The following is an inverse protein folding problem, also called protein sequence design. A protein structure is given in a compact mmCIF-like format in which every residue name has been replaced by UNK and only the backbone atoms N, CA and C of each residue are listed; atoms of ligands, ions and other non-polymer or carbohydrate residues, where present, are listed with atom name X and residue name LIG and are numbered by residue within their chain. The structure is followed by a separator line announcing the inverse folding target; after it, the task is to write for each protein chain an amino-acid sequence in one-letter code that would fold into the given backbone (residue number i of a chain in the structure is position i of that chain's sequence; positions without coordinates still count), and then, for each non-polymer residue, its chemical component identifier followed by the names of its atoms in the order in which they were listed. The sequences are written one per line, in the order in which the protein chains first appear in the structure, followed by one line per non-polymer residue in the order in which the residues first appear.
data_IF_102680235405
#
_entry.id   IF_102680235405
#
_cell.length_a   1.000
_cell.length_b   1.000
_cell.length_c   1.000
_cell.angle_alpha   90.00
_cell.angle_beta   90.00
_cell.angle_gamma   90.00
#
_symmetry.space_group_name_H-M   'P 1'
#
loop_
_entity.id
_entity.type
_entity.pdbx_description
1 polymer ?
#
# COMPACT_ATOMS: atom_id res chain seq x y z
N UNK A 1 3.49 -13.00 17.50
CA UNK A 1 2.02 -12.06 17.27
C UNK A 1 2.55 -11.34 16.22
N UNK A 2 3.96 -10.63 16.06
CA UNK A 2 4.47 -9.60 15.55
C UNK A 2 4.08 -9.51 13.62
N UNK A 3 4.75 -10.90 12.98
CA UNK A 3 4.75 -11.22 11.95
C UNK A 3 3.39 -11.69 11.39
N UNK A 4 2.48 -12.31 11.91
CA UNK A 4 1.24 -12.46 12.08
C UNK A 4 0.88 -11.69 11.87
N UNK A 5 0.30 -10.40 12.17
CA UNK A 5 0.38 -9.33 12.19
C UNK A 5 0.37 -8.01 11.02
N UNK A 6 1.51 -8.11 11.21
CA UNK A 6 2.34 -7.63 9.75
C UNK A 6 1.74 -8.21 8.29
N UNK A 7 1.77 -9.54 7.69
CA UNK A 7 1.21 -10.33 7.08
C UNK A 7 -0.05 -10.21 6.63
N UNK A 8 -0.80 -10.12 8.23
CA UNK A 8 -2.31 -10.03 7.95
C UNK A 8 -2.26 -8.54 7.00
N UNK A 9 -2.37 -7.33 7.10
CA UNK A 9 -2.08 -6.39 7.07
C UNK A 9 -1.45 -6.03 5.30
N UNK A 10 -0.43 -6.86 5.54
CA UNK A 10 0.26 -7.30 4.04
C UNK A 10 -0.78 -7.46 3.16
N UNK A 11 -1.47 -8.53 3.44
CA UNK A 11 -2.34 -9.32 2.81
C UNK A 11 -3.67 -8.06 2.35
N UNK A 12 -4.13 -7.88 3.44
CA UNK A 12 -5.23 -6.89 3.37
C UNK A 12 -4.80 -5.58 2.60
N UNK A 13 -3.88 -5.15 2.07
CA UNK A 13 -3.31 -3.62 1.99
C UNK A 13 -3.31 -3.97 0.14
N UNK A 14 -3.05 -5.38 -0.21
CA UNK A 14 -2.46 -6.04 -1.77
C UNK A 14 -3.88 -6.30 -1.98
N UNK A 15 -5.15 -7.08 -1.36
CA UNK A 15 -6.25 -7.30 -1.44
C UNK A 15 -7.11 -5.80 -2.69
N UNK A 16 -7.34 -5.03 -1.29
CA UNK A 16 -7.53 -3.61 -1.34
C UNK A 16 -7.18 -3.23 -2.32
N UNK A 17 -5.68 -2.70 -2.53
CA UNK A 17 -5.07 -2.14 -3.95
C UNK A 17 -5.69 -3.27 -5.37
N UNK A 18 -5.93 -4.52 -5.22
CA UNK A 18 -6.14 -4.98 -6.69
C UNK A 18 -8.15 -4.67 -6.79
N UNK A 19 -8.46 -4.47 -6.02
CA UNK A 19 -9.85 -4.20 -5.66
C UNK A 19 -9.86 -3.02 -6.17
N UNK A 20 -9.56 -1.93 -5.32
CA UNK A 20 -9.55 -0.44 -6.25
C UNK A 20 -8.89 -0.39 -7.60
N UNK A 21 -8.32 -1.16 -8.25
CA UNK A 21 -7.38 -0.86 -9.19
C UNK A 21 -8.77 -1.65 -10.25
N UNK A 22 -9.01 -2.86 -10.18
CA UNK A 22 -10.87 -3.35 -10.44
C UNK A 22 -11.72 -2.42 -10.46
N UNK A 23 -11.64 -1.29 -9.83
CA UNK A 23 -12.96 -0.49 -9.80
C UNK A 23 -12.56 1.07 -10.85
N UNK A 24 -11.26 0.88 -10.73
CA UNK A 24 -10.65 2.16 -11.41
C UNK A 24 -10.99 1.84 -13.00
N UNK A 25 -10.16 0.56 -13.43
CA UNK A 25 -10.27 0.40 -14.13
C UNK A 25 -11.54 -0.05 -15.39
N UNK A 26 -12.65 -0.28 -14.32
CA UNK A 26 -14.11 -0.53 -14.54
C UNK A 26 -14.68 0.92 -15.30
N UNK A 27 -14.42 1.72 -14.53
CA UNK A 27 -15.04 2.95 -14.48
C UNK A 27 -14.20 4.17 -15.54
N UNK A 28 -12.82 2.87 -16.15
CA UNK A 28 -12.37 3.67 -17.09
C UNK A 28 -12.63 3.60 -18.19
N UNK A 29 -13.30 2.19 -18.74
CA UNK A 29 -13.28 1.40 -19.80
C UNK A 29 -12.75 0.55 -20.51
N UNK A 30 -11.89 0.17 -19.34
CA UNK A 30 -11.05 -1.07 -19.88
C UNK A 30 -11.30 -2.02 -20.60
N UNK A 31 -10.63 -2.33 -21.64
CA UNK A 31 -11.08 -3.60 -22.50
C UNK A 31 -9.91 -4.55 -22.40
N UNK A 32 -10.69 -5.75 -21.83
CA UNK A 32 -9.94 -6.83 -21.85
C UNK A 32 -9.23 -7.76 -22.97
N UNK A 33 -8.35 -7.71 -23.24
CA UNK A 33 -7.32 -8.37 -24.15
C UNK A 33 -7.97 -9.85 -24.52
N UNK A 34 -7.91 -10.04 -25.68
CA UNK A 34 -8.27 -11.90 -25.42
C UNK A 34 -7.20 -12.65 -25.64
N UNK A 35 -7.53 -13.86 -25.54
CA UNK A 35 -5.92 -14.87 -25.40
C UNK A 35 -5.59 -15.17 -26.70
N UNK A 36 -6.06 -14.79 -27.88
CA UNK A 36 -5.46 -15.03 -28.82
C UNK A 36 -5.76 -13.33 -29.85
N UNK A 37 -4.95 -13.25 -30.92
CA UNK A 37 -5.10 -12.30 -31.79
C UNK A 37 -4.32 -11.10 -31.25
N UNK A 38 -4.46 -9.44 -32.01
CA UNK A 38 -4.24 -8.74 -31.83
C UNK A 38 -4.29 -7.89 -30.72
N UNK A 39 -3.41 -6.94 -29.88
CA UNK A 39 -4.20 -6.40 -28.92
C UNK A 39 -4.99 -5.08 -28.98
N UNK A 40 -5.93 -5.11 -28.18
CA UNK A 40 -7.21 -4.14 -28.28
C UNK A 40 -6.44 -2.75 -28.43
N UNK A 41 -6.70 -1.74 -28.76
CA UNK A 41 -6.39 -0.21 -28.47
C UNK A 41 -7.01 0.11 -26.69
N UNK A 42 -6.05 0.49 -26.24
CA UNK A 42 -6.71 0.92 -24.74
C UNK A 42 -7.44 2.56 -24.98
N UNK A 43 -8.45 2.78 -24.43
CA UNK A 43 -9.15 4.25 -24.10
C UNK A 43 -7.97 4.51 -23.14
N UNK A 44 -7.63 6.10 -23.44
CA UNK A 44 -6.91 7.24 -22.99
C UNK A 44 -7.22 7.39 -21.37
N UNK A 45 -8.19 7.02 -21.04
CA UNK A 45 -8.87 7.00 -19.22
C UNK A 45 -8.22 5.86 -18.20
N UNK A 46 -8.41 4.68 -19.76
CA UNK A 46 -7.79 3.64 -18.67
C UNK A 46 -6.26 3.42 -18.84
N UNK A 47 -5.58 3.63 -20.14
CA UNK A 47 -3.99 4.12 -19.35
C UNK A 47 -4.00 5.23 -18.54
N UNK A 48 -4.60 6.31 -18.44
CA UNK A 48 -4.16 7.25 -17.19
C UNK A 48 -4.36 6.67 -15.96
N UNK A 49 -5.28 5.97 -15.76
CA UNK A 49 -6.25 5.02 -14.33
C UNK A 49 -4.68 4.38 -14.28
N UNK A 50 -4.16 3.67 -14.84
CA UNK A 50 -2.78 2.50 -15.03
C UNK A 50 -1.55 3.35 -14.43
N UNK A 51 -1.68 4.49 -14.57
CA UNK A 51 -0.53 5.62 -14.54
C UNK A 51 -0.37 6.32 -13.44
N UNK A 52 -1.79 6.50 -12.85
CA UNK A 52 -1.84 7.07 -11.52
C UNK A 52 -1.61 6.18 -10.97
N UNK A 53 -2.32 4.60 -10.68
CA UNK A 53 -1.79 3.92 -9.33
C UNK A 53 -0.74 3.23 -9.68
N UNK A 54 0.39 3.27 -11.06
CA UNK A 54 1.49 2.88 -10.77
C UNK A 54 3.23 4.13 -10.30
N UNK A 55 2.40 4.90 -10.49
CA UNK A 55 3.37 6.25 -10.21
C UNK A 55 3.15 7.32 -8.92
N UNK A 56 1.97 8.43 -8.76
CA UNK A 56 1.36 9.83 -8.37
C UNK A 56 1.18 8.59 -6.84
N UNK A 57 0.25 7.57 -7.33
CA UNK A 57 -0.57 6.94 -6.14
C UNK A 57 0.51 6.66 -4.88
N UNK A 58 1.74 5.26 -5.37
CA UNK A 58 2.69 4.97 -4.23
C UNK A 58 3.31 5.98 -3.55
N UNK A 59 3.52 7.03 -4.40
CA UNK A 59 4.37 8.04 -3.90
C UNK A 59 3.33 9.36 -2.92
N UNK A 60 2.01 9.09 -3.02
CA UNK A 60 1.43 9.80 -2.05
C UNK A 60 1.18 9.04 -0.84
N UNK A 61 1.06 7.66 -0.76
CA UNK A 61 1.44 6.18 0.36
C UNK A 61 2.69 6.70 1.12
N UNK A 62 3.50 6.64 0.25
CA UNK A 62 4.98 6.77 0.85
C UNK A 62 5.07 8.37 1.63
N UNK A 63 5.03 8.96 0.82
CA UNK A 63 4.74 10.50 1.76
C UNK A 63 4.04 10.46 2.99
N UNK A 64 3.08 9.99 2.88
CA UNK A 64 1.60 9.62 4.07
C UNK A 64 2.73 8.47 5.12
N UNK A 65 3.56 7.80 4.97
CA UNK A 65 4.47 6.75 5.57
C UNK A 65 5.47 7.24 6.11
N UNK A 66 5.69 8.30 5.55
CA UNK A 66 7.16 9.38 6.03
C UNK A 66 6.43 10.14 6.97
N UNK A 67 5.28 10.92 6.87
CA UNK A 67 5.05 11.64 7.49
C UNK A 67 4.46 10.93 8.97
N UNK A 68 3.91 9.69 8.98
CA UNK A 68 3.96 8.84 9.79
C UNK A 68 4.52 8.58 10.98
N UNK A 69 5.85 8.43 10.58
CA UNK A 69 7.38 7.70 10.48
C UNK A 69 8.27 8.96 11.63
N UNK A 70 7.76 9.90 11.25
CA UNK A 70 8.12 11.23 11.79
C UNK A 70 7.21 11.97 12.80
N UNK A 71 5.68 11.89 13.02
CA UNK A 71 5.08 12.34 13.60
C UNK A 71 5.13 11.25 14.82
N UNK A 72 5.68 10.14 15.03
CA UNK A 72 5.98 8.98 15.73
C UNK A 72 7.66 8.39 15.76
N UNK A 73 8.59 8.93 16.04
CA UNK A 73 9.64 8.86 16.19
C UNK A 73 10.15 8.03 17.45
N UNK A 74 10.37 6.66 17.22
CA UNK A 74 10.79 6.00 17.49
C UNK A 74 12.02 5.89 17.74
N UNK A 75 12.72 7.01 19.04
CA UNK A 75 13.89 7.46 18.91
C UNK A 75 14.45 6.32 20.04
N UNK A 76 16.45 6.02 19.70
CA UNK A 76 16.59 5.57 20.61
C UNK A 76 16.54 6.05 22.59
N UNK A 77 16.26 6.76 23.11
CA UNK A 77 15.99 7.05 24.16
C UNK A 77 14.72 6.49 24.69
N UNK A 78 13.33 6.63 23.82
CA UNK A 78 12.00 6.01 24.03
C UNK A 78 11.86 4.49 23.85
N UNK A 79 13.18 3.73 22.70
CA UNK A 79 13.09 2.22 22.78
C UNK A 79 13.80 2.26 24.32
N UNK A 80 14.52 2.93 25.02
CA UNK A 80 15.16 2.23 26.23
C UNK A 80 14.34 2.47 26.99
N UNK A 81 13.61 3.85 27.39
CA UNK A 81 13.03 3.38 27.90
C UNK A 81 11.91 2.36 28.42
N UNK A 82 11.28 2.21 27.45
CA UNK A 82 10.14 1.16 26.64
C UNK A 82 10.89 -0.01 27.60
N UNK A 83 12.08 -0.56 27.17
CA UNK A 83 13.10 -1.75 27.74
C UNK A 83 12.82 -1.96 28.97
N UNK A 84 13.35 -0.82 29.93
CA UNK A 84 13.57 -0.31 31.11
C UNK A 84 12.08 -0.90 32.25
N UNK A 85 11.30 0.10 31.32
CA UNK A 85 9.92 -0.86 32.07
C UNK A 85 9.22 -1.56 31.86
N UNK A 86 9.66 -2.56 30.29
CA UNK A 86 9.51 -3.82 30.48
C UNK A 86 10.02 -4.66 31.49
N UNK A 87 11.73 -4.24 31.55
CA UNK A 87 11.91 -5.11 32.74
C UNK A 87 11.54 -5.18 33.94
N UNK A 88 11.18 -4.04 34.31
CA UNK A 88 10.54 -3.16 36.00
C UNK A 88 9.27 -4.42 36.47
N UNK A 89 8.62 -4.74 35.06
CA UNK A 89 7.22 -5.39 35.37
C UNK A 89 7.12 -7.06 35.12
N UNK A 90 8.54 -6.83 34.59
CA UNK A 90 9.26 -8.91 35.30
C UNK A 90 10.03 -9.11 36.29
N UNK A 91 10.19 -8.20 37.19
CA UNK A 91 10.54 -8.19 38.45
C UNK A 91 9.00 -8.45 39.50
#
# INVERSE_FOLDING_TARGET
SYYAFASFFQKLATGAALWAMGIALAASGYVRPLASGPLPVQPASAVQAIRLFMGPVPVVLLLGAILFAWRYPIGRAEHRALRDELAAREK
#
